data_IF_308312686554
#
_entry.id   IF_308312686554
#
_cell.length_a   1.000
_cell.length_b   1.000
_cell.length_c   1.000
_cell.angle_alpha   90.00
_cell.angle_beta   90.00
_cell.angle_gamma   90.00
#
_symmetry.space_group_name_H-M   'P 1'
#
loop_
_entity.id
_entity.type
_entity.pdbx_description
1 polymer ?
#
# COMPACT_ATOMS: atom_id res chain seq x y z
N UNK A 1 13.74 11.48 2.39
CA UNK A 1 11.89 11.48 1.70
C UNK A 1 11.01 11.56 3.09
N UNK A 2 10.03 12.86 2.88
CA UNK A 2 9.22 13.05 3.61
C UNK A 2 7.59 12.09 3.06
N UNK A 3 7.05 11.29 3.99
CA UNK A 3 5.50 11.34 4.04
C UNK A 3 4.65 12.15 4.13
N UNK A 4 3.47 12.99 4.21
CA UNK A 4 2.72 13.23 4.53
C UNK A 4 0.98 12.72 4.54
N UNK A 5 0.73 11.72 5.57
CA UNK A 5 -0.72 11.56 5.35
C UNK A 5 -1.69 12.33 5.73
N UNK A 6 -2.35 12.42 4.21
CA UNK A 6 -3.91 13.55 4.17
C UNK A 6 -4.50 12.39 3.06
N UNK A 7 -6.00 12.71 3.19
CA UNK A 7 -7.39 12.86 2.42
C UNK A 7 -7.08 13.36 1.11
N UNK A 8 -7.73 12.63 -0.04
CA UNK A 8 -7.98 13.47 -1.30
C UNK A 8 -8.75 14.42 -1.18
N UNK A 9 -8.62 15.54 -1.48
CA UNK A 9 -9.04 16.92 -1.49
C UNK A 9 -9.13 17.59 -0.42
N UNK A 10 -8.53 17.06 0.81
CA UNK A 10 -7.81 17.83 1.92
C UNK A 10 -7.01 18.98 1.75
N UNK A 11 -7.10 20.39 2.54
CA UNK A 11 -5.96 21.51 2.55
C UNK A 11 -4.48 20.87 2.33
N UNK A 12 -4.16 19.69 2.99
CA UNK A 12 -2.95 19.36 2.74
C UNK A 12 -2.55 18.72 1.02
N UNK A 13 -3.74 17.87 0.88
CA UNK A 13 -3.46 17.30 -0.41
C UNK A 13 -3.57 18.32 -1.62
N UNK A 14 -4.30 19.33 -1.62
CA UNK A 14 -4.14 20.51 -2.48
C UNK A 14 -3.27 21.52 -2.12
N UNK A 15 -2.20 21.41 -1.31
CA UNK A 15 -0.92 22.43 -0.96
C UNK A 15 -0.53 22.45 -2.24
N UNK A 16 -0.15 24.00 -2.60
CA UNK A 16 0.91 24.14 -3.58
C UNK A 16 2.33 23.56 -3.45
N UNK A 17 3.18 23.30 -4.04
CA UNK A 17 4.44 22.43 -3.44
C UNK A 17 5.24 23.25 -2.87
N UNK A 18 5.60 24.64 -3.05
CA UNK A 18 6.08 25.40 -2.39
C UNK A 18 6.13 25.62 -1.22
N UNK A 19 4.49 25.62 -0.81
CA UNK A 19 3.79 25.88 0.80
C UNK A 19 4.08 24.43 1.44
N UNK A 20 3.58 23.37 0.82
CA UNK A 20 4.47 22.09 0.93
C UNK A 20 6.04 22.07 1.60
N UNK A 21 6.83 22.51 0.58
CA UNK A 21 8.09 22.74 1.10
C UNK A 21 8.40 23.31 2.64
N UNK A 22 8.16 24.29 2.66
CA UNK A 22 8.18 25.70 3.82
C UNK A 22 7.30 24.84 5.19
N UNK A 23 6.54 24.20 5.09
CA UNK A 23 5.79 23.50 6.14
C UNK A 23 6.85 22.42 6.28
N UNK A 24 7.07 21.59 5.71
CA UNK A 24 8.25 20.86 5.63
C UNK A 24 9.52 20.91 6.70
N UNK A 25 10.07 22.46 6.19
CA UNK A 25 11.72 22.65 6.07
C UNK A 25 11.12 23.08 7.94
N UNK A 26 9.56 23.79 7.99
CA UNK A 26 9.66 24.40 9.38
C UNK A 26 9.62 22.90 10.77
N UNK A 27 8.94 22.30 10.12
CA UNK A 27 8.67 20.74 11.20
C UNK A 27 9.99 19.96 10.87
N UNK A 28 11.25 19.92 10.12
CA UNK A 28 12.35 19.51 10.80
C UNK A 28 13.51 20.14 11.00
N UNK A 29 13.18 21.50 10.88
CA UNK A 29 14.21 22.39 11.98
C UNK A 29 13.38 22.32 13.20
N UNK A 30 11.92 21.94 13.93
CA UNK A 30 11.55 21.96 15.13
C UNK A 30 11.79 20.67 15.50
N UNK A 31 12.34 19.82 14.32
CA UNK A 31 13.15 18.46 14.79
C UNK A 31 14.70 18.32 15.05
N UNK A 32 15.01 19.77 14.73
CA UNK A 32 16.63 19.90 15.14
C UNK A 32 17.36 19.59 14.05
N UNK A 33 16.84 19.76 12.71
CA UNK A 33 17.42 18.74 11.10
C UNK A 33 17.14 20.30 10.72
N UNK A 34 18.01 21.52 10.71
CA UNK A 34 18.20 22.51 9.84
C UNK A 34 19.20 22.57 8.47
N UNK A 35 18.08 22.47 7.53
CA UNK A 35 18.76 21.84 5.86
C UNK A 35 18.46 23.16 4.69
N UNK A 36 18.07 24.38 5.35
CA UNK A 36 17.14 25.01 4.49
C UNK A 36 18.55 25.59 3.16
N UNK A 37 19.56 26.05 3.97
CA UNK A 37 20.28 25.90 3.26
C UNK A 37 21.71 25.13 1.94
N UNK A 38 20.75 23.90 2.34
CA UNK A 38 21.46 22.49 1.65
C UNK A 38 20.60 21.79 0.72
N UNK A 39 19.58 22.74 0.56
CA UNK A 39 18.45 22.12 -0.50
C UNK A 39 18.96 22.40 -1.65
N UNK A 40 19.15 21.82 -2.50
CA UNK A 40 19.42 21.71 -3.86
C UNK A 40 18.54 22.05 -5.15
N UNK A 41 17.31 21.10 -4.77
CA UNK A 41 16.17 20.43 -5.60
C UNK A 41 14.78 19.69 -4.97
N UNK A 42 13.71 19.92 -5.32
CA UNK A 42 12.38 19.43 -4.11
C UNK A 42 11.58 18.87 -5.46
N UNK A 43 11.17 17.97 -4.99
CA UNK A 43 9.87 17.72 -5.97
C UNK A 43 8.61 17.12 -5.12
N UNK A 44 7.11 16.95 -5.29
CA UNK A 44 5.97 16.46 -4.65
C UNK A 44 5.45 15.82 -5.52
N UNK A 45 4.86 14.45 -5.18
CA UNK A 45 3.43 13.25 -5.43
C UNK A 45 3.24 12.93 -4.44
N UNK A 46 1.22 13.04 -5.22
CA UNK A 46 0.55 12.64 -4.67
C UNK A 46 0.18 11.12 -4.54
N UNK A 47 -0.01 10.38 -3.81
CA UNK A 47 -0.27 8.57 -3.90
C UNK A 47 -1.78 8.24 -3.35
N UNK A 48 -3.16 8.79 -4.38
CA UNK A 48 -4.29 7.90 -4.02
C UNK A 48 -4.42 6.84 -3.13
N UNK A 49 -4.16 6.25 -3.47
CA UNK A 49 -4.18 4.69 -3.11
C UNK A 49 -2.52 4.11 -2.51
N UNK A 50 -1.75 4.99 -1.62
CA UNK A 50 -0.86 4.70 -1.07
C UNK A 50 -0.97 3.70 0.06
N UNK A 51 -1.78 3.53 1.29
CA UNK A 51 -1.79 2.66 1.86
C UNK A 51 -3.80 1.96 1.71
N UNK A 52 -3.58 0.69 2.25
CA UNK A 52 -4.82 0.06 2.41
C UNK A 52 -5.10 0.43 3.67
N UNK A 53 -6.44 1.32 3.57
CA UNK A 53 -7.01 1.78 4.83
C UNK A 53 -8.35 0.54 5.43
N UNK A 54 -7.93 -0.11 6.79
CA UNK A 54 -8.81 -1.10 7.02
C UNK A 54 -9.75 -0.65 7.97
N UNK A 55 -11.24 -0.79 7.16
CA UNK A 55 -12.41 -0.41 8.40
C UNK A 55 -12.44 -1.55 8.88
N UNK A 56 -12.92 -1.59 10.14
CA UNK A 56 -13.70 -2.31 11.30
C UNK A 56 -13.71 -4.06 10.65
N UNK A 57 -14.92 -3.70 9.48
CA UNK A 57 -15.21 -4.72 8.70
C UNK A 57 -14.87 -5.18 7.50
N UNK A 58 -13.46 -4.94 7.31
CA UNK A 58 -12.76 -5.08 6.13
C UNK A 58 -12.93 -6.16 5.29
N UNK A 59 -12.74 -7.55 6.77
CA UNK A 59 -12.54 -8.61 6.34
C UNK A 59 -13.24 -9.47 5.50
N UNK A 60 -14.71 -8.50 5.98
CA UNK A 60 -16.11 -9.04 5.43
C UNK A 60 -15.85 -8.88 4.01
N UNK A 61 -15.63 -7.46 3.52
CA UNK A 61 -15.84 -6.80 2.28
C UNK A 61 -14.62 -7.68 1.69
N UNK A 62 -13.69 -7.88 1.91
CA UNK A 62 -12.59 -8.42 1.19
C UNK A 62 -12.39 -10.04 0.79
N UNK A 63 -13.54 -10.53 1.78
CA UNK A 63 -13.95 -11.84 1.35
C UNK A 63 -15.10 -11.85 0.50
N UNK A 64 -16.03 -11.36 0.57
CA UNK A 64 -17.01 -11.30 -0.39
C UNK A 64 -16.53 -10.59 -1.39
N UNK A 65 -15.26 -9.90 -2.08
CA UNK A 65 -14.88 -9.75 -2.96
C UNK A 65 -14.18 -10.93 -3.52
N UNK A 66 -13.12 -11.55 -2.73
CA UNK A 66 -12.52 -13.09 -3.39
C UNK A 66 -13.18 -13.98 -4.29
N UNK A 67 -14.44 -14.24 -2.97
CA UNK A 67 -15.66 -15.14 -3.67
C UNK A 67 -16.41 -14.96 -4.47
N UNK A 68 -16.27 -13.54 -5.16
CA UNK A 68 -16.93 -13.44 -6.46
C UNK A 68 -16.02 -13.46 -7.69
N UNK A 69 -14.56 -12.85 -7.05
CA UNK A 69 -13.37 -13.17 -8.21
C UNK A 69 -12.93 -14.52 -8.15
N UNK A 70 -13.33 -15.27 -7.42
CA UNK A 70 -13.35 -16.81 -7.86
C UNK A 70 -13.92 -17.44 -8.12
N UNK A 71 -14.76 -17.00 -8.82
CA UNK A 71 -15.32 -17.97 -10.04
C UNK A 71 -15.35 -17.41 -11.44
N UNK A 72 -13.96 -16.81 -11.44
CA UNK A 72 -13.15 -16.63 -13.02
C UNK A 72 -12.07 -17.77 -12.64
N UNK A 73 -11.90 -18.76 -13.51
CA UNK A 73 -10.81 -19.48 -13.74
C UNK A 73 -9.56 -18.97 -14.04
N UNK A 74 -9.37 -17.81 -15.13
CA UNK A 74 -8.55 -16.91 -15.90
C UNK A 74 -8.27 -16.09 -15.23
N UNK A 75 -8.74 -15.85 -13.71
CA UNK A 75 -8.43 -14.44 -13.35
C UNK A 75 -7.70 -14.73 -11.61
N UNK A 76 -6.57 -14.21 -11.28
CA UNK A 76 -6.15 -13.80 -10.19
C UNK A 76 -5.40 -12.82 -9.49
N UNK A 77 -6.33 -12.63 -8.76
CA UNK A 77 -6.18 -11.11 -7.70
C UNK A 77 -4.36 -11.45 -6.96
N UNK A 78 -3.59 -10.25 -7.09
CA UNK A 78 -1.70 -10.19 -6.86
C UNK A 78 -1.83 -8.91 -6.52
N UNK A 79 -0.83 -8.51 -5.81
CA UNK A 79 -0.07 -7.58 -5.28
C UNK A 79 -1.06 -6.34 -4.21
N UNK A 80 -1.01 -5.18 -3.78
CA UNK A 80 -1.19 -4.50 -2.69
C UNK A 80 -2.60 -4.30 -2.86
N UNK A 81 -3.08 -3.61 -4.20
CA UNK A 81 -4.06 -3.02 -3.70
C UNK A 81 -5.29 -4.51 -4.11
N UNK A 82 -4.65 -5.41 -4.64
CA UNK A 82 -5.02 -6.50 -5.65
C UNK A 82 -5.90 -7.23 -4.54
N UNK A 83 -4.62 -7.89 -3.72
CA UNK A 83 -5.15 -8.51 -2.01
C UNK A 83 -5.62 -7.68 -0.82
N UNK A 84 -5.70 -6.21 -1.21
CA UNK A 84 -5.98 -5.14 -0.23
C UNK A 84 -5.23 -5.77 1.37
N UNK A 85 -3.44 -5.30 1.04
CA UNK A 85 -2.71 -5.88 1.70
C UNK A 85 -1.65 -5.15 2.27
N UNK A 86 -1.21 -5.00 2.87
CA UNK A 86 -0.58 -4.01 3.40
C UNK A 86 1.19 -4.86 3.02
N UNK A 87 2.78 -4.82 2.43
CA UNK A 87 3.39 -5.89 2.31
C UNK A 87 4.54 -4.71 1.13
N UNK A 88 5.57 -4.92 1.14
CA UNK A 88 6.39 -4.23 0.75
C UNK A 88 6.96 -5.26 -0.23
N UNK A 89 7.78 -4.26 -1.72
CA UNK A 89 7.70 -4.33 -3.09
C UNK A 89 8.08 -5.70 -3.57
N UNK A 90 9.10 -6.36 -2.70
CA UNK A 90 9.56 -7.78 -2.92
C UNK A 90 8.15 -8.77 -2.90
N UNK A 91 7.24 -8.93 -1.86
CA UNK A 91 6.16 -9.69 -1.70
C UNK A 91 5.30 -9.37 -3.28
N UNK A 92 4.74 -8.37 -3.29
CA UNK A 92 4.01 -7.54 -4.66
C UNK A 92 4.55 -8.29 -5.83
N UNK A 93 6.13 -8.24 -6.02
CA UNK A 93 7.02 -8.87 -7.64
C UNK A 93 6.54 -10.52 -7.73
N UNK A 94 6.46 -10.85 -6.12
CA UNK A 94 6.65 -12.94 -5.85
C UNK A 94 5.39 -12.74 -6.44
N UNK A 95 4.06 -12.60 -5.67
CA UNK A 95 2.99 -12.51 -5.94
C UNK A 95 2.69 -12.42 -7.51
N UNK A 96 3.00 -11.39 -8.51
CA UNK A 96 2.85 -11.46 -9.49
C UNK A 96 3.74 -12.36 -10.65
N UNK A 97 4.84 -12.89 -10.21
CA UNK A 97 5.48 -13.84 -10.70
C UNK A 97 4.68 -15.31 -10.17
N UNK A 98 4.36 -15.72 -9.01
CA UNK A 98 3.28 -16.57 -9.01
C UNK A 98 1.99 -16.78 -9.85
N UNK A 99 1.43 -15.25 -9.69
CA UNK A 99 0.51 -15.37 -10.44
C UNK A 99 0.07 -15.70 -11.99
N UNK A 100 1.53 -14.89 -12.77
CA UNK A 100 1.80 -15.15 -14.18
C UNK A 100 2.22 -17.11 -14.62
N UNK A 101 3.01 -17.44 -13.36
CA UNK A 101 3.38 -18.67 -13.17
C UNK A 101 2.08 -19.79 -13.49
N UNK A 102 1.11 -19.50 -12.93
CA UNK A 102 -0.26 -19.99 -12.40
C UNK A 102 -1.14 -20.55 -13.42
N UNK A 103 -1.17 -19.27 -14.22
CA UNK A 103 -1.51 -18.99 -15.23
C UNK A 103 -1.19 -19.57 -16.25
N UNK A 104 0.05 -19.99 -16.42
CA UNK A 104 1.02 -20.24 -17.81
C UNK A 104 0.95 -21.59 -17.72
N UNK A 105 1.40 -22.30 -16.87
CA UNK A 105 1.47 -23.66 -16.37
C UNK A 105 0.97 -24.70 -15.32
N UNK A 106 -0.09 -24.73 -15.83
CA UNK A 106 -1.33 -25.82 -15.74
C UNK A 106 -1.64 -25.85 -13.58
N UNK A 107 -1.75 -24.44 -13.29
CA UNK A 107 -2.60 -23.95 -11.83
C UNK A 107 -1.08 -24.75 -10.23
N UNK A 108 0.10 -24.56 -11.06
CA UNK A 108 1.05 -24.72 -10.06
C UNK A 108 0.75 -24.11 -8.61
N UNK A 109 -0.09 -23.35 -8.28
CA UNK A 109 -0.62 -22.34 -7.43
C UNK A 109 -2.14 -22.44 -6.64
N UNK A 110 -2.89 -22.55 -5.81
CA UNK A 110 -3.62 -22.15 -5.62
C UNK A 110 -4.19 -20.62 -5.60
N UNK A 111 -5.17 -20.44 -6.10
CA UNK A 111 -5.55 -18.09 -6.07
C UNK A 111 -5.16 -18.02 -4.35
N UNK A 112 -5.40 -18.71 -3.31
CA UNK A 112 -5.16 -19.08 -2.24
C UNK A 112 -3.62 -17.98 -1.29
N UNK A 113 -2.83 -19.43 -2.30
CA UNK A 113 -1.60 -19.34 -2.01
C UNK A 113 -0.89 -17.57 -2.39
N UNK A 114 -1.23 -17.43 -3.75
CA UNK A 114 -0.40 -16.15 -4.36
C UNK A 114 -1.79 -15.26 -3.24
N UNK A 115 -2.37 -15.68 -2.69
CA UNK A 115 -3.18 -13.99 -1.72
C UNK A 115 -2.46 -13.91 -0.36
N UNK A 116 -2.12 -14.76 0.34
CA UNK A 116 -1.62 -15.37 1.13
C UNK A 116 0.11 -15.50 1.15
N UNK A 117 0.70 -14.99 0.21
CA UNK A 117 1.71 -15.22 0.49
C UNK A 117 2.49 -14.30 1.46
N UNK A 118 3.97 -14.79 1.99
CA UNK A 118 4.37 -14.23 3.23
C UNK A 118 3.29 -13.58 4.15
N UNK A 119 1.92 -14.44 4.31
CA UNK A 119 1.15 -13.84 5.46
C UNK A 119 1.37 -14.98 6.40
N UNK A 120 2.31 -14.48 7.51
CA UNK A 120 2.14 -15.00 8.77
C UNK A 120 1.34 -14.22 9.42
N UNK A 121 0.97 -15.68 10.80
CA UNK A 121 -0.40 -15.24 11.83
C UNK A 121 0.38 -14.45 12.84
N UNK A 122 1.69 -13.94 12.59
CA UNK A 122 2.10 -12.88 14.02
C UNK A 122 2.12 -11.27 13.44
N UNK A 123 2.60 -11.50 11.92
CA UNK A 123 2.65 -9.98 11.43
C UNK A 123 1.76 -8.95 11.89
N UNK A 124 1.75 -8.17 12.16
CA UNK A 124 1.72 -6.95 12.40
C UNK A 124 0.06 -6.61 11.68
N UNK A 125 0.05 -7.12 10.39
CA UNK A 125 -1.52 -6.95 9.86
C UNK A 125 -2.48 -7.24 10.28
N UNK A 126 -2.37 -8.62 11.79
CA UNK A 126 -3.06 -9.08 11.98
C UNK A 126 -3.34 -8.59 13.85
N UNK A 127 -2.34 -7.84 13.99
CA UNK A 127 -2.12 -7.37 15.29
C UNK A 127 -2.59 -6.12 15.55
N UNK A 128 -2.49 -4.90 14.77
CA UNK A 128 -2.33 -4.09 14.84
C UNK A 128 -4.24 -3.68 14.73
N UNK A 129 -5.09 -4.18 14.63
CA UNK A 129 -6.99 -4.03 14.49
C UNK A 129 -6.95 -4.67 16.21
N UNK A 130 -6.32 -5.06 16.75
CA UNK A 130 -7.33 -5.74 18.31
C UNK A 130 -6.41 -4.69 19.17
N UNK A 131 -6.05 -3.52 19.13
CA UNK A 131 -5.57 -2.58 20.76
C UNK A 131 -6.55 -1.28 20.63
#
# INVERSE_FOLDING_TARGET
MLEIPCNENDDTWNYPKESLLKRCLADLKELGIDIQDKIIDYFTTSVIHGYPVYSLDYKMHRQKLFDFLDCYENLITCGRQGTFRYFFMDTAMEMGIAAAQNLMLDNLWKKEDVRLMRSEKELIEATSVTA
#
